data_IF_634234555281
#
_entry.id   IF_634234555281
#
_cell.length_a   1.000
_cell.length_b   1.000
_cell.length_c   1.000
_cell.angle_alpha   90.00
_cell.angle_beta   90.00
_cell.angle_gamma   90.00
#
_symmetry.space_group_name_H-M   'P 1'
#
loop_
_entity.id
_entity.type
_entity.pdbx_description
1 polymer ?
#
# COMPACT_ATOMS: atom_id res chain seq x y z
N UNK A 1 12.85 -9.31 0.17
CA UNK A 1 12.98 -7.93 0.02
C UNK A 1 12.71 -7.25 -1.27
N UNK A 2 11.52 -6.18 -1.49
CA UNK A 2 11.73 -5.40 -2.35
C UNK A 2 12.35 -4.22 -2.80
N UNK A 3 13.40 -4.58 -2.85
CA UNK A 3 13.75 -3.45 -3.74
C UNK A 3 13.54 -2.61 -4.63
N UNK A 4 13.93 -1.39 -4.80
CA UNK A 4 13.91 -0.57 -6.28
C UNK A 4 14.21 -0.98 -7.66
N UNK A 5 13.45 -1.35 -8.52
CA UNK A 5 13.59 -1.85 -9.64
C UNK A 5 14.66 -0.98 -10.35
N UNK A 6 15.69 -2.16 -11.26
CA UNK A 6 16.42 -1.21 -11.77
C UNK A 6 16.43 -0.08 -12.67
N UNK A 7 16.72 0.66 -13.37
CA UNK A 7 16.59 2.00 -14.23
C UNK A 7 16.23 1.30 -15.48
N UNK A 8 16.58 0.28 -15.98
CA UNK A 8 16.70 -0.57 -17.50
C UNK A 8 15.90 -1.13 -17.17
N UNK A 9 14.85 -1.73 -16.21
CA UNK A 9 13.63 -2.64 -15.67
C UNK A 9 12.74 -1.60 -16.63
N UNK A 10 12.54 -0.58 -15.62
CA UNK A 10 11.81 0.34 -15.58
C UNK A 10 11.50 0.73 -16.91
N UNK A 11 12.72 1.28 -17.65
CA UNK A 11 12.65 1.37 -19.55
C UNK A 11 11.93 0.13 -20.14
N UNK A 12 12.34 -0.92 -19.77
CA UNK A 12 11.67 -2.17 -20.18
C UNK A 12 10.10 -2.14 -20.27
N UNK A 13 9.82 -2.10 -18.98
CA UNK A 13 8.37 -2.38 -18.65
C UNK A 13 7.66 -0.87 -19.49
N UNK A 14 7.96 -0.09 -19.89
CA UNK A 14 7.45 1.14 -20.72
C UNK A 14 7.97 0.68 -22.08
N UNK A 15 8.52 0.10 -22.29
CA UNK A 15 8.76 -0.48 -24.11
C UNK A 15 7.48 -1.46 -24.24
N UNK A 16 7.48 -2.46 -23.60
CA UNK A 16 6.87 -3.67 -23.35
C UNK A 16 5.27 -3.68 -23.09
N UNK A 17 4.80 -2.18 -22.44
CA UNK A 17 3.12 -1.75 -22.49
C UNK A 17 3.04 -1.13 -23.27
N UNK A 18 1.69 -0.89 -23.92
CA UNK A 18 0.68 -0.14 -24.35
C UNK A 18 0.31 1.27 -23.54
N UNK A 19 -0.12 2.39 -24.38
CA UNK A 19 -0.60 3.46 -23.75
C UNK A 19 -2.04 3.37 -22.41
N UNK A 20 -2.42 2.32 -23.00
CA UNK A 20 -3.76 2.03 -22.17
C UNK A 20 -3.26 1.13 -20.78
N UNK A 21 -2.30 0.94 -20.76
CA UNK A 21 -1.70 -0.09 -19.36
C UNK A 21 -1.82 0.60 -18.16
N UNK A 22 -2.21 0.22 -17.15
CA UNK A 22 -1.91 0.97 -15.96
C UNK A 22 -0.86 -0.13 -14.81
N UNK A 23 -0.31 -0.05 -14.48
CA UNK A 23 0.87 -0.31 -13.64
C UNK A 23 0.34 -0.03 -12.31
N UNK A 24 0.20 -1.09 -11.07
CA UNK A 24 -0.29 -1.04 -9.83
C UNK A 24 1.52 -0.82 -9.06
N UNK A 25 2.27 0.22 -8.46
CA UNK A 25 3.23 -0.63 -8.09
C UNK A 25 3.40 -0.05 -6.41
N UNK A 26 3.75 -0.69 -5.60
CA UNK A 26 3.82 -0.92 -4.20
C UNK A 26 4.91 0.00 -3.55
N UNK A 27 4.78 0.53 -2.37
CA UNK A 27 5.66 1.32 -1.82
C UNK A 27 6.89 0.19 -1.14
N UNK A 28 7.90 1.24 -1.15
CA UNK A 28 9.03 -0.19 -0.43
C UNK A 28 8.81 -0.26 1.01
N UNK A 29 9.38 -1.40 1.46
CA UNK A 29 9.41 -1.49 2.61
C UNK A 29 9.78 -1.05 3.79
N UNK A 30 10.89 -0.60 2.98
CA UNK A 30 12.03 0.93 4.04
C UNK A 30 11.42 1.76 4.18
N UNK A 31 10.06 2.37 3.11
CA UNK A 31 9.42 3.42 3.85
C UNK A 31 8.16 3.08 4.70
N UNK A 32 7.67 1.71 4.35
CA UNK A 32 6.54 1.73 4.83
C UNK A 32 6.22 0.42 6.22
N UNK A 33 7.69 -0.17 6.59
CA UNK A 33 7.54 -0.70 7.60
C UNK A 33 9.01 -0.49 8.19
N UNK A 34 10.10 -0.32 7.88
CA UNK A 34 11.57 0.64 8.30
C UNK A 34 11.38 1.82 9.41
N UNK A 35 11.06 2.88 8.06
CA UNK A 35 11.07 4.33 8.52
C UNK A 35 9.29 4.01 9.34
N UNK A 36 8.49 3.94 9.09
CA UNK A 36 7.04 3.58 9.97
C UNK A 36 6.81 5.35 9.21
N UNK A 37 6.89 5.26 8.07
CA UNK A 37 6.30 6.58 7.18
C UNK A 37 6.94 8.16 7.70
N UNK A 38 8.38 7.89 8.76
CA UNK A 38 8.78 9.24 9.06
C UNK A 38 10.25 9.66 8.80
N UNK A 39 10.62 10.65 8.15
CA UNK A 39 11.38 10.96 7.78
C UNK A 39 11.89 9.58 6.45
N UNK A 40 10.68 9.88 5.60
CA UNK A 40 11.31 9.25 4.74
C UNK A 40 11.49 10.18 3.32
N UNK A 41 11.82 11.21 3.09
CA UNK A 41 11.14 11.99 1.95
C UNK A 41 12.12 11.94 0.91
N UNK A 42 13.58 11.89 0.92
CA UNK A 42 14.72 10.79 0.54
C UNK A 42 14.59 9.55 -0.24
N UNK A 43 14.13 8.86 0.55
CA UNK A 43 13.25 7.21 0.54
C UNK A 43 12.03 7.55 -0.48
N UNK A 44 11.30 8.53 -0.64
CA UNK A 44 10.11 8.82 -1.56
C UNK A 44 10.85 9.74 -2.79
N UNK A 45 11.55 10.14 -2.59
CA UNK A 45 12.04 10.58 -4.13
C UNK A 45 12.49 9.52 -5.18
N UNK A 46 13.58 9.12 -4.11
CA UNK A 46 14.05 8.42 -5.09
C UNK A 46 13.26 6.55 -5.66
N UNK A 47 12.11 7.04 -5.21
CA UNK A 47 11.14 5.83 -5.23
C UNK A 47 10.16 6.91 -6.77
N UNK A 48 10.05 7.55 -6.26
CA UNK A 48 9.28 7.95 -7.63
C UNK A 48 10.58 9.38 -8.73
N UNK A 49 11.54 8.88 -8.78
CA UNK A 49 12.71 9.31 -9.68
C UNK A 49 12.77 8.30 -10.32
N UNK A 50 13.17 6.86 -9.89
CA UNK A 50 12.78 5.67 -10.47
C UNK A 50 11.67 5.71 -11.41
N UNK A 51 10.59 5.73 -10.85
CA UNK A 51 9.45 5.23 -11.69
C UNK A 51 9.23 6.36 -12.29
N UNK A 52 9.72 7.57 -12.52
CA UNK A 52 8.92 8.59 -13.20
C UNK A 52 9.06 8.38 -15.51
N UNK A 53 9.33 7.44 -15.18
CA UNK A 53 9.21 7.06 -17.14
C UNK A 53 8.44 6.64 -17.04
N UNK A 54 7.92 5.65 -15.62
CA UNK A 54 6.58 5.35 -16.51
C UNK A 54 4.88 5.97 -15.82
N UNK A 55 5.50 7.49 -15.01
CA UNK A 55 4.54 8.72 -14.92
C UNK A 55 3.28 8.52 -15.74
N UNK A 56 2.92 8.36 -16.67
CA UNK A 56 1.84 8.19 -17.90
C UNK A 56 0.77 7.08 -17.98
N UNK A 57 1.80 5.82 -17.72
CA UNK A 57 1.13 4.71 -16.80
C UNK A 57 0.73 3.84 -15.75
N UNK A 58 0.77 4.69 -14.52
CA UNK A 58 0.59 4.69 -13.30
C UNK A 58 -0.80 4.74 -13.10
N UNK A 59 -1.51 3.66 -12.81
CA UNK A 59 -2.86 3.87 -12.53
C UNK A 59 -2.96 4.03 -11.10
N UNK A 60 -1.99 3.39 -9.91
CA UNK A 60 -1.73 3.71 -8.77
C UNK A 60 -1.10 3.46 -8.38
N UNK A 61 -0.40 4.12 -7.24
CA UNK A 61 0.55 3.78 -6.00
C UNK A 61 0.01 2.78 -4.46
N UNK A 62 0.50 1.85 -4.19
CA UNK A 62 0.26 1.19 -3.20
C UNK A 62 0.71 1.06 -1.65
N UNK A 63 0.08 1.55 -0.84
CA UNK A 63 0.77 1.79 0.51
C UNK A 63 -0.03 0.68 1.34
N UNK A 64 1.29 -0.63 1.51
CA UNK A 64 0.28 -1.45 2.80
C UNK A 64 1.51 -1.19 4.12
N UNK A 65 0.66 -1.03 5.15
CA UNK A 65 1.11 -1.00 6.63
C UNK A 65 1.39 -2.42 6.90
N UNK A 66 2.27 -1.80 8.00
CA UNK A 66 2.61 -3.40 9.07
C UNK A 66 1.08 -3.68 9.56
N UNK A 67 0.81 -4.47 10.29
CA UNK A 67 -0.27 -4.89 11.67
C UNK A 67 0.39 -4.33 12.47
N UNK A 68 1.51 -4.15 12.64
CA UNK A 68 1.87 -3.31 14.23
C UNK A 68 1.52 -1.61 13.77
N UNK A 69 0.91 -1.24 12.68
CA UNK A 69 0.65 0.08 12.76
C UNK A 69 -1.11 0.56 13.04
N UNK A 70 -0.88 1.18 14.19
CA UNK A 70 -1.87 1.24 14.95
C UNK A 70 -3.08 2.63 14.51
N UNK A 71 -4.05 3.04 15.37
CA UNK A 71 -4.71 4.18 15.23
C UNK A 71 -3.82 5.48 15.67
N UNK A 72 -2.74 5.29 16.82
CA UNK A 72 -2.05 6.03 17.38
C UNK A 72 -0.93 6.69 15.92
N UNK A 73 -0.79 5.82 15.06
CA UNK A 73 0.47 6.10 13.71
C UNK A 73 -0.36 7.22 12.86
N UNK A 74 -1.82 7.27 12.62
CA UNK A 74 -2.77 7.87 11.87
C UNK A 74 -1.86 9.49 11.64
N UNK A 75 -1.44 10.15 12.32
CA UNK A 75 -0.48 11.55 12.27
C UNK A 75 0.04 11.54 10.97
N UNK A 76 1.25 10.39 11.37
CA UNK A 76 2.55 9.92 10.63
C UNK A 76 2.11 9.45 9.30
N UNK A 77 0.57 8.79 8.71
CA UNK A 77 0.26 8.43 7.88
C UNK A 77 -0.60 10.08 6.88
N UNK A 78 -0.81 10.42 8.04
CA UNK A 78 -1.54 11.78 7.03
C UNK A 78 -0.55 12.89 7.08
N UNK A 79 0.66 13.09 7.68
CA UNK A 79 1.53 13.68 7.27
C UNK A 79 2.52 13.01 6.04
N UNK A 80 2.78 11.81 5.61
CA UNK A 80 3.74 11.13 5.08
C UNK A 80 2.51 11.19 3.41
N UNK A 81 1.31 10.79 3.49
CA UNK A 81 0.17 10.93 2.09
C UNK A 81 -0.34 12.51 1.59
N UNK A 82 0.00 13.62 2.98
CA UNK A 82 -0.18 15.46 2.71
C UNK A 82 1.25 15.41 1.92
N UNK A 83 2.42 15.24 2.34
CA UNK A 83 4.04 15.19 1.29
C UNK A 83 3.92 14.91 -0.28
N UNK A 84 2.92 13.79 -0.19
CA UNK A 84 3.16 13.23 -1.94
C UNK A 84 3.01 13.95 -3.02
N UNK A 85 3.01 13.57 -4.20
CA UNK A 85 3.36 14.30 -5.10
C UNK A 85 1.35 13.96 -5.64
N UNK A 86 0.88 15.40 -6.29
CA UNK A 86 -1.00 15.47 -6.62
C UNK A 86 -0.93 14.85 -7.78
N UNK A 87 -0.05 14.52 -8.76
CA UNK A 87 -0.53 14.11 -10.03
C UNK A 87 -1.01 12.38 -10.04
N UNK A 88 -0.59 12.03 -8.89
CA UNK A 88 -1.31 10.38 -8.90
C UNK A 88 -2.45 9.79 -7.76
N UNK A 89 -2.43 8.73 -8.33
CA UNK A 89 -3.71 7.73 -7.38
C UNK A 89 -2.78 7.29 -6.32
N UNK A 90 -3.23 7.21 -4.55
CA UNK A 90 -2.92 6.09 -3.92
C UNK A 90 -3.81 5.41 -3.78
N UNK A 91 -3.32 4.43 -2.76
CA UNK A 91 -4.62 3.04 -2.04
C UNK A 91 -3.37 3.07 -0.58
N UNK A 92 -3.83 3.43 -0.02
CA UNK A 92 -3.56 2.35 1.71
C UNK A 92 -4.54 1.11 1.97
N UNK A 93 -3.23 -0.06 2.38
CA UNK A 93 -3.95 -1.13 2.91
C UNK A 93 -3.17 -1.04 4.22
N UNK A 94 -4.31 -0.78 5.15
CA UNK A 94 -4.25 -1.59 6.82
C UNK A 94 -4.50 -2.96 7.24
N UNK A 95 -3.67 -3.23 8.22
CA UNK A 95 -4.15 -4.48 8.66
C UNK A 95 -4.04 -4.36 10.04
N UNK A 96 -4.42 -3.74 10.72
CA UNK A 96 -4.55 -3.72 12.24
C UNK A 96 -5.62 -3.92 12.48
N UNK A 97 -6.36 -4.70 13.48
CA UNK A 97 -7.51 -4.95 14.22
C UNK A 97 -8.10 -3.99 14.25
N UNK A 98 -8.02 -3.35 14.90
CA UNK A 98 -8.77 -1.80 15.33
C UNK A 98 -9.71 -0.93 14.10
N UNK A 99 -8.63 -1.28 13.07
CA UNK A 99 -9.21 -0.59 11.80
C UNK A 99 -10.40 -1.69 11.08
N UNK A 100 -11.09 -2.18 11.08
CA UNK A 100 -12.12 -2.94 11.15
C UNK A 100 -13.29 -3.60 12.00
N UNK A 101 -12.93 -3.38 13.41
CA UNK A 101 -13.81 -3.05 14.46
C UNK A 101 -15.08 -2.23 14.70
N UNK A 102 -15.44 -1.20 13.55
CA UNK A 102 -16.34 -0.87 13.23
C UNK A 102 -16.39 0.87 14.35
N UNK A 103 -15.08 0.98 14.28
CA UNK A 103 -15.06 2.38 15.96
C UNK A 103 -14.73 3.22 15.14
N UNK A 104 -14.24 4.19 16.30
CA UNK A 104 -13.47 5.37 16.25
C UNK A 104 -12.14 5.58 15.28
N UNK A 105 -11.61 4.65 15.62
CA UNK A 105 -10.47 4.07 14.64
C UNK A 105 -10.48 4.06 13.16
N UNK A 106 -11.34 3.14 12.96
CA UNK A 106 -12.07 2.64 11.45
C UNK A 106 -12.94 4.28 10.89
N UNK A 107 -13.55 4.85 11.53
CA UNK A 107 -13.98 6.50 11.11
C UNK A 107 -12.83 7.09 10.69
N UNK A 108 -12.02 7.66 12.09
CA UNK A 108 -11.08 8.60 11.96
C UNK A 108 -9.94 7.63 10.27
N UNK A 109 -9.54 6.60 9.92
CA UNK A 109 -9.27 6.17 8.65
C UNK A 109 -10.11 6.82 7.65
N UNK A 110 -11.13 6.29 7.88
CA UNK A 110 -11.94 6.48 6.48
C UNK A 110 -12.10 8.15 6.05
N UNK A 111 -12.27 8.57 6.89
CA UNK A 111 -12.33 9.97 6.89
C UNK A 111 -11.18 10.55 6.38
N UNK A 112 -10.07 10.29 6.94
CA UNK A 112 -8.73 10.96 6.46
C UNK A 112 -8.05 10.65 5.11
N UNK A 113 -8.39 9.44 4.59
CA UNK A 113 -8.03 8.86 3.33
C UNK A 113 -9.07 9.77 2.29
N UNK A 114 -10.51 9.82 2.73
CA UNK A 114 -11.28 10.33 1.78
C UNK A 114 -10.87 11.92 1.88
N UNK A 115 -10.94 12.68 2.89
CA UNK A 115 -10.20 14.15 2.56
C UNK A 115 -9.10 14.39 1.58
N UNK A 116 -8.45 13.10 1.63
CA UNK A 116 -7.07 13.30 0.80
C UNK A 116 -7.24 12.96 -0.78
N UNK A 117 -8.49 12.51 -1.28
CA UNK A 117 -9.14 11.49 -2.11
C UNK A 117 -7.92 10.27 -1.94
N UNK A 118 -7.80 9.56 -1.21
CA UNK A 118 -6.94 8.46 -1.41
C UNK A 118 -7.85 6.91 -1.24
N UNK A 119 -7.30 6.38 -1.59
CA UNK A 119 -8.22 4.62 -1.87
C UNK A 119 -8.27 4.15 -0.60
N UNK A 120 -8.82 3.51 -0.08
CA UNK A 120 -8.68 1.99 1.13
C UNK A 120 -8.50 0.97 -0.06
N UNK A 121 -7.75 0.41 0.35
CA UNK A 121 -7.47 -0.73 -0.07
C UNK A 121 -8.14 -2.18 0.30
N UNK A 122 -8.88 -2.93 -0.23
CA UNK A 122 -9.40 -3.79 0.58
C UNK A 122 -8.28 -5.25 0.40
N UNK A 123 -8.36 -5.86 1.52
CA UNK A 123 -7.80 -7.06 1.80
C UNK A 123 -8.66 -8.58 1.90
N UNK A 124 -9.26 -8.90 1.03
CA UNK A 124 -9.63 -10.46 1.45
C UNK A 124 -8.50 -11.41 1.64
N UNK A 125 -8.40 -11.56 3.19
CA UNK A 125 -7.35 -12.56 3.53
C UNK A 125 -8.51 -14.19 3.67
N UNK A 126 -9.70 -14.08 3.60
CA UNK A 126 -10.67 -15.28 4.27
C UNK A 126 -10.43 -16.58 3.10
N UNK A 127 -10.08 -16.52 1.73
CA UNK A 127 -9.81 -17.54 1.48
C UNK A 127 -8.40 -18.59 1.71
N UNK A 128 -7.45 -17.53 1.78
CA UNK A 128 -6.13 -18.11 2.65
C UNK A 128 -6.36 -18.70 3.40
N UNK A 129 -7.39 -18.06 4.17
CA UNK A 129 -7.41 -18.72 6.00
C UNK A 129 -8.67 -19.84 6.12
N UNK A 130 -9.27 -19.83 4.95
CA UNK A 130 -10.40 -21.04 4.89
C UNK A 130 -9.88 -22.82 4.52
N UNK A 131 -8.66 -22.13 3.20
CA UNK A 131 -8.08 -23.34 2.98
C UNK A 131 -7.53 -24.38 3.76
N UNK A 132 -7.18 -25.27 3.71
CA UNK A 132 -6.18 -26.32 4.80
C UNK A 132 -4.71 -26.43 4.16
N UNK A 133 -4.06 -25.71 5.32
CA UNK A 133 -2.83 -25.90 5.03
C UNK A 133 -2.01 -26.95 4.43
N UNK A 134 -1.78 -27.28 2.82
CA UNK A 134 -1.46 -28.34 2.81
C UNK A 134 -0.29 -28.69 1.99
N UNK A 135 0.47 -27.48 2.35
CA UNK A 135 1.64 -26.90 1.68
C UNK A 135 2.07 -25.98 2.24
N UNK A 136 3.83 -26.32 2.19
CA UNK A 136 4.87 -24.95 2.70
C UNK A 136 4.42 -23.55 2.41
N UNK A 137 4.08 -23.23 0.85
CA UNK A 137 3.46 -21.92 0.30
C UNK A 137 2.47 -21.46 1.08
N UNK A 138 1.64 -22.47 1.53
CA UNK A 138 0.39 -22.37 2.15
C UNK A 138 0.21 -21.69 3.76
N UNK A 139 1.28 -22.71 4.00
CA UNK A 139 1.63 -21.97 5.99
C UNK A 139 2.44 -20.91 5.76
N UNK A 140 3.21 -20.50 4.64
CA UNK A 140 3.48 -19.20 4.84
C UNK A 140 3.13 -18.14 4.57
N UNK A 141 2.05 -17.97 3.71
CA UNK A 141 1.28 -17.46 3.21
C UNK A 141 -0.21 -16.89 4.18
N UNK A 142 -0.21 -18.08 5.28
CA UNK A 142 -0.85 -17.75 6.29
C UNK A 142 -0.64 -17.22 7.18
N UNK A 143 0.68 -17.01 7.66
CA UNK A 143 1.52 -16.44 8.80
C UNK A 143 1.69 -15.14 8.41
N UNK A 144 1.51 -15.05 7.31
CA UNK A 144 2.32 -13.22 6.42
C UNK A 144 0.31 -12.70 6.29
N UNK A 145 -0.23 -13.45 6.32
CA UNK A 145 -1.74 -12.47 5.93
C UNK A 145 -2.56 -12.58 7.03
N UNK A 146 -2.59 -10.94 7.70
CA UNK A 146 -3.63 -11.29 8.87
C UNK A 146 -5.10 -11.72 8.96
N UNK A 147 -5.42 -11.89 9.78
CA UNK A 147 -7.14 -12.51 10.02
C UNK A 147 -8.18 -11.15 9.94
N UNK A 148 -8.28 -10.75 8.71
CA UNK A 148 -9.20 -9.66 9.14
C UNK A 148 -10.39 -9.86 8.47
N UNK A 149 -11.95 -9.29 8.47
CA UNK A 149 -12.65 -9.67 8.05
C UNK A 149 -12.95 -8.61 6.90
N UNK A 150 -13.40 -9.42 5.45
CA UNK A 150 -13.78 -8.53 4.42
C UNK A 150 -14.40 -7.12 4.40
N UNK A 151 -13.63 -5.87 3.88
CA UNK A 151 -14.47 -4.67 4.82
C UNK A 151 -14.35 -3.88 3.47
N UNK A 152 -15.30 -4.50 2.68
CA UNK A 152 -15.29 -3.49 1.08
C UNK A 152 -16.51 -1.93 1.29
N UNK A 153 -15.57 -0.84 1.11
CA UNK A 153 -15.97 0.24 1.81
C UNK A 153 -15.82 0.94 0.65
N UNK A 154 -16.50 1.91 -0.15
CA UNK A 154 -16.60 3.01 -0.57
C UNK A 154 -15.59 4.18 -0.11
N UNK A 155 -14.48 4.67 0.35
CA UNK A 155 -13.86 5.62 0.54
C UNK A 155 -13.77 6.72 -0.67
#
# INVERSE_FOLDING_TARGET
>A
LYALPKPEIVTRWYEQTHDDFRFCFKFPATISHQAALRHCDDLSSEFFDRLAPLASRIGQYWLQLPATFGPRDLPALWQFLDGLPKDFTYGVEVRHPEFFAKGEAEQQLNRGLHERNVNRVILDSRPVHSAAATSPAMIDAQKKKPKVPVHAVMT
#
